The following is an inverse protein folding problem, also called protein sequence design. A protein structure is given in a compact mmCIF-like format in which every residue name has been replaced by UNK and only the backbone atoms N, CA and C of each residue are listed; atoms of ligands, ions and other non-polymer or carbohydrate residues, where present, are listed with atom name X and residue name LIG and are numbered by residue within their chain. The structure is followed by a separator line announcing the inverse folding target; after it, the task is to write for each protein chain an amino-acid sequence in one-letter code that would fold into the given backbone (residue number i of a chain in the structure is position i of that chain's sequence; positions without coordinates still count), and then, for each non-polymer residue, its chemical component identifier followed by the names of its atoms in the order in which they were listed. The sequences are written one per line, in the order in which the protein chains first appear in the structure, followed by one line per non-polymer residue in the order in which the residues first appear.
data_IF_076220832434
#
_entry.id   IF_076220832434
#
_cell.length_a   1.000
_cell.length_b   1.000
_cell.length_c   1.000
_cell.angle_alpha   90.00
_cell.angle_beta   90.00
_cell.angle_gamma   90.00
#
_symmetry.space_group_name_H-M   'P 1'
#
loop_
_entity.id
_entity.type
_entity.pdbx_description
1 polymer ?
#
# COMPACT_ATOMS: atom_id res chain seq x y z
N UNK A 1 23.27 -7.01 -11.17
CA UNK A 1 22.45 -8.13 -11.70
C UNK A 1 21.45 -8.62 -10.63
N UNK A 2 20.49 -8.16 -10.98
CA UNK A 2 19.15 -8.26 -10.48
C UNK A 2 18.58 -9.68 -10.30
N UNK A 3 19.13 -10.24 -9.68
CA UNK A 3 17.99 -12.01 -9.21
C UNK A 3 16.95 -11.73 -8.78
N UNK A 4 16.03 -11.57 -9.51
CA UNK A 4 14.68 -11.70 -9.20
C UNK A 4 14.84 -13.48 -9.16
N UNK A 5 14.66 -14.27 -8.43
CA UNK A 5 14.94 -15.84 -7.99
C UNK A 5 13.97 -15.81 -7.11
N UNK A 6 12.82 -17.09 -8.00
CA UNK A 6 11.39 -17.09 -7.22
C UNK A 6 10.65 -16.47 -6.51
N UNK A 7 10.02 -16.31 -7.79
CA UNK A 7 8.15 -15.68 -7.08
C UNK A 7 7.73 -17.04 -7.30
N UNK A 8 7.57 -18.07 -7.06
CA UNK A 8 6.26 -19.43 -6.96
C UNK A 8 5.14 -18.37 -6.58
N UNK A 9 4.68 -18.15 -7.47
CA UNK A 9 3.22 -17.03 -7.60
C UNK A 9 2.28 -18.48 -7.34
N UNK A 10 2.09 -18.89 -6.02
CA UNK A 10 0.86 -19.68 -5.77
C UNK A 10 -0.68 -18.56 -6.69
N UNK A 11 -0.36 -19.34 -7.57
CA UNK A 11 -1.57 -18.72 -9.09
C UNK A 11 -2.74 -19.31 -8.48
N UNK A 12 -3.30 -19.60 -7.29
CA UNK A 12 -5.12 -19.40 -7.00
C UNK A 12 -5.45 -18.15 -7.17
N UNK A 13 -6.47 -18.08 -8.26
CA UNK A 13 -7.36 -17.36 -9.08
C UNK A 13 -8.38 -17.11 -8.09
N UNK A 14 -8.20 -15.55 -7.69
CA UNK A 14 -8.97 -14.58 -6.49
C UNK A 14 -10.80 -15.36 -6.52
N UNK A 15 -11.04 -15.93 -5.52
CA UNK A 15 -12.49 -16.37 -5.63
C UNK A 15 -13.17 -15.12 -5.38
N UNK A 16 -14.49 -14.79 -6.14
CA UNK A 16 -15.68 -13.84 -6.08
C UNK A 16 -16.49 -13.99 -4.83
N UNK A 17 -16.70 -13.19 -4.07
CA UNK A 17 -17.74 -13.26 -2.95
C UNK A 17 -19.00 -13.31 -3.55
N UNK A 18 -20.07 -13.78 -3.06
CA UNK A 18 -21.51 -13.63 -3.56
C UNK A 18 -21.97 -12.46 -2.93
N UNK A 19 -21.21 -11.78 -1.47
CA UNK A 19 -21.49 -10.31 -1.21
C UNK A 19 -20.79 -8.83 -2.29
N UNK A 20 -21.75 -8.09 -2.31
CA UNK A 20 -21.59 -7.44 -3.17
C UNK A 20 -20.92 -5.99 -2.71
N UNK A 21 -20.98 -6.34 -0.85
CA UNK A 21 -19.70 -5.46 -0.32
C UNK A 21 -19.33 -5.64 0.88
N UNK A 22 -18.04 -5.39 1.29
CA UNK A 22 -17.34 -5.58 2.42
C UNK A 22 -16.79 -4.30 3.18
N UNK A 23 -16.29 -3.75 2.30
CA UNK A 23 -15.88 -2.07 2.93
C UNK A 23 -16.80 -0.79 2.72
N UNK A 24 -17.55 -1.19 1.56
CA UNK A 24 -18.50 0.26 1.56
C UNK A 24 -18.96 0.56 2.37
N UNK A 25 -18.89 1.80 2.63
CA UNK A 25 -20.21 2.83 3.97
C UNK A 25 -20.75 4.05 2.87
N UNK A 26 -21.42 4.34 3.44
CA UNK A 26 -22.92 5.46 3.01
C UNK A 26 -21.35 6.38 2.48
N UNK A 27 -20.63 7.54 2.81
CA UNK A 27 -19.75 7.66 2.53
C UNK A 27 -19.20 7.82 1.24
N UNK A 28 -18.92 6.68 0.82
CA UNK A 28 -18.05 6.12 0.13
C UNK A 28 -19.16 5.86 -1.85
N UNK A 29 -20.75 5.67 -1.14
CA UNK A 29 -21.49 5.53 -2.19
C UNK A 29 -21.71 6.92 -2.39
N UNK A 30 -21.30 8.62 -1.85
CA UNK A 30 -21.74 9.40 -2.01
C UNK A 30 -20.45 9.82 -2.92
N UNK A 31 -19.13 9.21 -2.46
CA UNK A 31 -17.62 9.50 -3.66
C UNK A 31 -17.93 8.52 -4.87
N UNK A 32 -18.50 7.50 -4.83
CA UNK A 32 -18.53 7.01 -6.30
C UNK A 32 -19.19 7.96 -7.02
N UNK A 33 -20.62 8.48 -5.98
CA UNK A 33 -21.81 9.19 -7.29
C UNK A 33 -20.47 10.15 -7.68
N UNK A 34 -19.96 11.19 -6.93
CA UNK A 34 -19.44 12.30 -7.25
C UNK A 34 -18.36 12.09 -7.70
N UNK A 35 -17.63 10.96 -8.15
CA UNK A 35 -16.26 10.67 -9.04
C UNK A 35 -17.16 10.17 -10.05
N UNK A 36 -18.52 9.76 -10.48
CA UNK A 36 -19.10 9.50 -11.40
C UNK A 36 -19.01 11.14 -12.42
N UNK A 37 -19.83 12.17 -11.56
CA UNK A 37 -20.52 12.87 -12.10
C UNK A 37 -18.46 13.64 -12.87
N UNK A 38 -17.59 13.12 -12.04
CA UNK A 38 -16.32 14.21 -12.35
C UNK A 38 -15.92 13.42 -13.99
N UNK A 39 -15.55 12.09 -13.47
CA UNK A 39 -15.48 11.38 -15.13
C UNK A 39 -16.10 11.99 -15.90
N UNK A 40 -17.43 11.95 -16.21
CA UNK A 40 -18.75 12.60 -16.61
C UNK A 40 -17.85 13.78 -17.72
N UNK A 41 -17.85 14.38 -16.28
CA UNK A 41 -17.42 16.17 -16.71
C UNK A 41 -16.25 16.43 -17.22
N UNK A 42 -15.23 15.57 -16.90
CA UNK A 42 -13.65 15.52 -17.52
C UNK A 42 -13.79 15.17 -19.07
N UNK A 43 -14.50 13.88 -18.95
CA UNK A 43 -14.88 13.47 -20.31
C UNK A 43 -15.51 14.29 -21.33
N UNK A 44 -16.00 14.94 -21.06
CA UNK A 44 -17.22 16.37 -21.67
C UNK A 44 -15.48 17.52 -22.52
N UNK A 45 -15.04 17.64 -20.99
CA UNK A 45 -14.12 18.69 -21.19
C UNK A 45 -12.95 17.57 -22.24
N UNK A 46 -12.65 16.33 -22.11
CA UNK A 46 -11.87 16.30 -23.50
C UNK A 46 -12.54 15.86 -24.74
N UNK A 47 -13.55 15.54 -24.50
CA UNK A 47 -14.09 16.00 -26.07
C UNK A 47 -14.37 16.94 -26.64
N UNK A 48 -14.41 18.61 -26.16
CA UNK A 48 -14.22 19.52 -26.19
C UNK A 48 -12.89 19.88 -26.66
N UNK A 49 -11.56 19.44 -26.34
CA UNK A 49 -10.19 19.69 -26.95
C UNK A 49 -9.69 18.96 -27.36
N UNK A 50 -10.47 17.59 -27.72
CA UNK A 50 -9.67 16.75 -29.30
C UNK A 50 -10.69 16.03 -29.63
N UNK A 51 -10.74 15.72 -31.14
CA UNK A 51 -11.63 14.63 -32.08
C UNK A 51 -11.00 13.19 -31.27
N UNK A 52 -9.67 12.61 -30.75
CA UNK A 52 -9.39 11.58 -30.04
C UNK A 52 -10.01 11.46 -28.52
N UNK A 53 -11.02 11.93 -28.06
CA UNK A 53 -11.52 12.24 -26.43
C UNK A 53 -11.93 10.81 -26.25
N UNK A 54 -12.21 9.91 -27.38
CA UNK A 54 -13.02 8.22 -26.34
C UNK A 54 -11.41 7.93 -26.54
N UNK A 55 -10.51 7.80 -27.12
CA UNK A 55 -9.46 6.97 -27.01
C UNK A 55 -8.86 6.66 -25.98
N UNK A 56 -8.62 8.79 -25.57
CA UNK A 56 -7.88 8.84 -24.01
C UNK A 56 -8.83 8.17 -22.91
N UNK A 57 -9.93 8.30 -22.95
CA UNK A 57 -10.92 8.12 -21.75
C UNK A 57 -11.13 6.76 -21.70
N UNK A 58 -11.29 6.11 -22.81
CA UNK A 58 -11.59 4.53 -22.53
C UNK A 58 -9.69 3.43 -22.47
N UNK A 59 -8.64 4.34 -23.14
CA UNK A 59 -7.79 3.87 -22.67
C UNK A 59 -6.80 4.06 -21.42
N UNK A 60 -7.50 5.59 -20.79
CA UNK A 60 -6.81 5.15 -19.24
C UNK A 60 -8.17 4.47 -18.00
N UNK A 61 -9.18 4.50 -18.65
CA UNK A 61 -9.99 3.48 -17.69
C UNK A 61 -10.02 1.74 -18.13
N UNK A 62 -8.49 1.57 -19.32
CA UNK A 62 -7.98 0.24 -19.26
C UNK A 62 -6.84 0.04 -18.13
N UNK A 63 -5.99 0.98 -18.79
CA UNK A 63 -5.06 1.56 -17.59
C UNK A 63 -5.61 1.37 -16.02
N UNK A 64 -6.52 2.20 -15.99
CA UNK A 64 -6.30 1.95 -14.46
C UNK A 64 -7.61 0.35 -13.86
N UNK A 65 -8.04 -0.42 -15.10
CA UNK A 65 -8.05 -1.75 -15.06
C UNK A 65 -7.08 -2.74 -14.44
N UNK A 66 -6.51 -2.35 -15.42
CA UNK A 66 -4.94 -2.97 -15.24
C UNK A 66 -4.11 -2.77 -13.78
N UNK A 67 -4.14 -1.57 -13.52
CA UNK A 67 -3.51 -0.99 -11.97
C UNK A 67 -4.85 -1.65 -10.94
N UNK A 68 -5.99 -1.58 -11.47
CA UNK A 68 -6.84 -2.00 -9.81
C UNK A 68 -6.11 -3.96 -9.95
N UNK A 69 -6.29 -4.45 -11.15
CA UNK A 69 -5.70 -5.79 -10.98
C UNK A 69 -4.62 -5.74 -10.43
N UNK A 70 -3.25 -5.15 -11.10
CA UNK A 70 -1.81 -5.01 -9.87
C UNK A 70 -2.11 -4.43 -8.66
N UNK A 71 -2.91 -4.16 -7.95
CA UNK A 71 -3.11 -3.54 -6.57
C UNK A 71 -3.46 -4.27 -6.26
N UNK A 72 -4.15 -5.83 -6.60
CA UNK A 72 -4.49 -6.89 -5.79
C UNK A 72 -3.15 -7.54 -5.62
N UNK A 73 -2.61 -7.15 -6.27
CA UNK A 73 -0.96 -8.40 -5.95
C UNK A 73 -0.03 -7.86 -5.13
N UNK A 74 -0.05 -6.27 -5.16
CA UNK A 74 1.08 -5.50 -4.94
C UNK A 74 0.82 -4.59 -3.18
N UNK A 75 -0.12 -4.67 -2.73
CA UNK A 75 -0.81 -4.00 -2.16
C UNK A 75 -1.38 -5.37 -1.04
N UNK A 76 -1.23 -5.67 -0.07
CA UNK A 76 -1.91 -6.59 0.74
C UNK A 76 -1.34 -6.23 2.20
N UNK A 77 -2.34 -6.04 3.25
CA UNK A 77 -2.37 -6.24 4.23
C UNK A 77 -2.66 -7.56 4.89
N UNK A 78 -1.50 -8.22 5.15
CA UNK A 78 -2.20 -9.69 5.80
C UNK A 78 -2.94 -9.92 6.97
N UNK A 79 -3.49 -10.77 7.30
CA UNK A 79 -4.61 -11.04 8.78
C UNK A 79 -3.67 -10.79 9.67
N UNK A 80 -4.08 -10.28 11.04
CA UNK A 80 -3.23 -9.60 11.73
C UNK A 80 -4.04 -9.81 13.27
N UNK A 81 -3.03 -9.56 14.54
CA UNK A 81 -4.07 -9.47 15.40
C UNK A 81 -3.75 -8.24 16.52
N UNK A 82 -2.80 -7.22 16.18
CA UNK A 82 -2.71 -5.98 16.10
C UNK A 82 -3.97 -5.13 16.53
N UNK A 83 -4.45 -4.88 17.92
CA UNK A 83 -5.60 -4.38 17.91
C UNK A 83 -6.77 -5.03 18.33
N UNK A 84 -6.84 -6.32 17.51
CA UNK A 84 -7.85 -7.47 17.64
C UNK A 84 -7.07 -8.72 18.00
N UNK A 85 -7.31 -9.27 19.43
CA UNK A 85 -7.03 -10.36 19.97
C UNK A 85 -7.02 -11.64 19.41
N UNK A 86 -8.52 -11.79 18.74
CA UNK A 86 -9.50 -12.62 18.34
C UNK A 86 -8.64 -12.58 16.78
N UNK A 87 -7.63 -11.93 16.19
CA UNK A 87 -7.62 -12.09 15.15
C UNK A 87 -8.60 -11.22 13.88
N UNK A 88 -8.15 -10.20 13.25
CA UNK A 88 -8.67 -9.43 11.86
C UNK A 88 -8.13 -9.85 10.80
N UNK A 89 -9.59 -10.11 9.68
CA UNK A 89 -9.05 -10.47 8.69
C UNK A 89 -8.62 -9.35 7.74
N UNK A 90 -7.23 -9.62 6.79
CA UNK A 90 -7.06 -8.86 6.50
C UNK A 90 -7.00 -8.09 5.17
N UNK A 91 -6.81 -6.95 4.24
CA UNK A 91 -6.91 -7.10 2.38
C UNK A 91 -6.12 -6.59 1.88
N UNK A 92 -6.78 -6.68 0.56
CA UNK A 92 -5.99 -6.79 -0.73
C UNK A 92 -6.46 -5.18 -1.00
N UNK A 93 -5.73 -4.65 -2.10
CA UNK A 93 -6.05 -3.34 -3.27
C UNK A 93 -5.92 -1.94 -2.08
N UNK A 94 -5.73 -1.15 -3.62
CA UNK A 94 -5.47 0.10 -2.71
C UNK A 94 -5.59 1.19 -4.45
N UNK A 95 -6.13 2.31 -4.18
CA UNK A 95 -5.96 3.16 -3.10
C UNK A 95 -7.62 2.56 -1.71
N UNK A 96 -7.99 1.71 -2.54
CA UNK A 96 -9.09 1.35 -1.66
C UNK A 96 -9.06 0.14 -1.05
N UNK A 97 -9.81 -0.61 -0.94
CA UNK A 97 -9.54 -1.97 -0.26
C UNK A 97 -10.57 -2.53 -0.81
N UNK A 98 -10.38 -3.70 -2.10
CA UNK A 98 -11.65 -4.62 -2.42
C UNK A 98 -11.28 -6.12 -2.09
N UNK A 99 -10.16 -6.48 -1.28
CA UNK A 99 -10.45 -7.73 -1.30
C UNK A 99 -10.48 -8.20 0.16
N UNK A 100 -11.01 -9.53 0.82
CA UNK A 100 -10.68 -9.57 2.37
C UNK A 100 -9.55 -10.97 2.06
N UNK A 101 -8.96 -10.59 3.19
CA UNK A 101 -7.87 -11.90 3.70
C UNK A 101 -7.90 -12.53 4.44
N UNK A 102 -7.90 -14.01 4.90
CA UNK A 102 -8.33 -14.78 6.00
C UNK A 102 -6.62 -15.00 6.61
N UNK A 103 -6.68 -15.91 7.62
CA UNK A 103 -5.18 -16.08 8.16
C UNK A 103 -4.84 -17.43 7.23
N UNK A 104 -5.38 -17.93 6.69
CA UNK A 104 -4.93 -19.22 5.87
C UNK A 104 -3.78 -18.52 4.68
N UNK A 105 -4.32 -17.04 4.41
CA UNK A 105 -3.99 -16.28 2.94
C UNK A 105 -4.74 -16.39 2.12
N UNK A 106 -6.05 -16.77 2.24
CA UNK A 106 -7.19 -16.64 0.88
C UNK A 106 -7.54 -15.62 0.89
N UNK A 107 -7.72 -15.25 -0.13
CA UNK A 107 -8.16 -13.69 -0.86
C UNK A 107 -9.43 -14.03 -1.31
N UNK A 108 -10.15 -13.09 -1.09
CA UNK A 108 -12.20 -13.08 -1.97
C UNK A 108 -11.84 -11.90 -1.69
N UNK A 109 -12.47 -11.47 -3.36
CA UNK A 109 -12.85 -10.20 -3.92
C UNK A 109 -14.13 -9.66 -3.91
N UNK A 110 -14.15 -8.59 -3.53
CA UNK A 110 -15.92 -8.37 -3.69
C UNK A 110 -15.94 -7.39 -4.86
N UNK A 111 -17.14 -7.61 -5.02
CA UNK A 111 -17.67 -7.02 -6.91
C UNK A 111 -17.72 -5.55 -6.61
N UNK A 112 -18.51 -4.83 -6.02
CA UNK A 112 -18.24 -3.40 -5.75
C UNK A 112 -17.36 -2.26 -5.55
N UNK A 113 -16.89 -3.21 -4.59
CA UNK A 113 -15.21 -2.95 -3.90
C UNK A 113 -14.09 -2.81 -5.25
N UNK A 114 -14.25 -3.56 -5.65
CA UNK A 114 -13.17 -3.38 -7.11
C UNK A 114 -13.67 -2.56 -8.25
N UNK A 115 -15.23 -2.67 -8.37
CA UNK A 115 -15.85 -1.60 -9.27
C UNK A 115 -15.12 0.11 -8.76
N UNK A 116 -15.63 0.70 -7.59
CA UNK A 116 -15.19 1.53 -6.88
C UNK A 116 -13.66 1.94 -6.85
N UNK A 117 -12.70 0.61 -6.21
CA UNK A 117 -11.67 1.27 -6.25
C UNK A 117 -11.32 1.28 -7.77
N UNK A 118 -11.24 0.82 -9.21
CA UNK A 118 -11.45 0.61 -10.72
C UNK A 118 -12.20 1.96 -10.92
N UNK A 119 -13.08 2.42 -10.49
CA UNK A 119 -13.90 3.70 -10.70
C UNK A 119 -13.06 4.81 -10.24
N UNK A 120 -12.55 4.97 -9.02
CA UNK A 120 -11.09 5.83 -8.39
C UNK A 120 -10.06 5.72 -9.24
N UNK A 121 -9.70 5.16 -9.88
CA UNK A 121 -8.46 4.88 -10.51
C UNK A 121 -8.06 5.54 -11.87
N UNK A 122 -9.57 5.66 -12.60
CA UNK A 122 -10.12 5.83 -13.63
C UNK A 122 -10.09 7.37 -13.23
N UNK A 123 -10.59 7.91 -12.39
CA UNK A 123 -10.60 9.70 -12.09
C UNK A 123 -9.63 9.81 -11.88
N UNK A 124 -8.65 9.22 -11.14
CA UNK A 124 -7.02 9.80 -10.99
C UNK A 124 -6.06 9.69 -12.21
N UNK A 125 -6.70 8.72 -13.02
CA UNK A 125 -5.73 8.90 -14.61
C UNK A 125 -6.45 9.96 -15.18
N UNK A 126 -7.45 10.27 -14.99
CA UNK A 126 -7.95 11.27 -15.68
C UNK A 126 -7.40 12.69 -15.38
N UNK A 127 -7.80 13.19 -13.96
CA UNK A 127 -7.31 14.55 -13.85
C UNK A 127 -6.05 14.46 -14.06
N UNK A 128 -4.98 13.33 -13.63
CA UNK A 128 -3.71 13.30 -14.17
C UNK A 128 -3.08 13.63 -15.64
N UNK A 129 -4.29 13.38 -16.60
CA UNK A 129 -4.16 13.52 -17.99
C UNK A 129 -3.94 15.02 -18.02
N UNK A 130 -5.41 15.39 -17.60
CA UNK A 130 -5.58 17.11 -17.88
C UNK A 130 -4.62 17.71 -17.06
N UNK A 131 -4.14 17.24 -16.09
CA UNK A 131 -3.21 17.98 -15.37
C UNK A 131 -1.34 18.09 -16.27
N UNK A 132 -1.34 17.26 -16.76
CA UNK A 132 -0.29 16.23 -17.79
C UNK A 132 -0.33 17.61 -19.30
N UNK A 133 -1.80 17.18 -19.92
CA UNK A 133 -1.72 18.81 -20.84
C UNK A 133 -1.18 20.19 -20.17
N UNK A 134 -1.83 20.74 -18.93
CA UNK A 134 -1.53 21.64 -18.30
C UNK A 134 -0.14 22.13 -18.32
N UNK A 135 0.23 21.54 -17.83
CA UNK A 135 2.00 21.53 -17.82
C UNK A 135 3.16 21.28 -19.12
N UNK A 136 2.26 20.39 -20.08
CA UNK A 136 2.76 20.12 -21.52
C UNK A 136 2.92 21.48 -22.03
N UNK A 137 1.50 22.16 -22.00
CA UNK A 137 1.71 23.37 -22.60
C UNK A 137 2.12 24.38 -21.94
N UNK A 138 2.20 24.72 -20.76
CA UNK A 138 2.92 25.80 -20.30
C UNK A 138 4.43 25.23 -20.23
N UNK A 139 4.88 24.17 -20.38
CA UNK A 139 6.25 24.31 -20.83
C UNK A 139 6.52 24.36 -21.87
N UNK A 140 5.85 24.15 -22.79
CA UNK A 140 5.83 24.35 -24.64
C UNK A 140 6.37 23.44 -24.69
N UNK A 141 6.30 21.92 -24.36
CA UNK A 141 7.08 20.59 -24.48
C UNK A 141 7.16 20.58 -25.85
N UNK A 142 6.38 20.52 -27.03
CA UNK A 142 6.87 20.59 -28.70
C UNK A 142 7.75 21.30 -29.00
N UNK A 143 8.09 22.10 -28.34
CA UNK A 143 9.19 22.96 -28.97
C UNK A 143 10.55 22.88 -28.11
N UNK A 144 10.42 22.09 -27.54
CA UNK A 144 11.66 21.84 -26.47
C UNK A 144 12.59 20.84 -27.02
N UNK A 145 13.44 20.42 -26.94
CA UNK A 145 14.55 19.29 -27.23
C UNK A 145 14.99 18.13 -26.34
N UNK A 146 14.51 17.05 -27.14
CA UNK A 146 14.63 15.82 -26.66
C UNK A 146 14.71 15.65 -25.01
N UNK A 147 15.91 15.99 -24.89
CA UNK A 147 16.65 15.93 -23.18
C UNK A 147 15.38 16.67 -22.18
N UNK A 148 15.21 17.79 -22.84
CA UNK A 148 14.39 19.04 -21.69
C UNK A 148 13.05 18.39 -21.82
N UNK A 149 11.97 17.49 -23.06
CA UNK A 149 11.30 16.28 -23.08
C UNK A 149 11.47 15.45 -21.71
N UNK A 150 12.64 14.75 -21.96
CA UNK A 150 12.77 13.61 -21.15
C UNK A 150 13.14 13.74 -19.64
N UNK A 151 13.53 15.14 -19.41
CA UNK A 151 13.57 15.58 -18.06
C UNK A 151 12.68 15.86 -17.42
N UNK A 152 10.94 16.69 -18.27
CA UNK A 152 9.79 17.01 -17.96
C UNK A 152 9.30 15.35 -17.86
N UNK A 153 9.79 14.37 -18.34
CA UNK A 153 8.64 13.30 -18.58
C UNK A 153 9.40 12.74 -16.75
N UNK A 154 10.57 12.76 -16.70
CA UNK A 154 11.02 12.36 -15.51
C UNK A 154 10.65 12.71 -13.96
N UNK A 155 10.58 14.31 -14.10
CA UNK A 155 10.27 15.14 -13.03
C UNK A 155 8.47 15.25 -13.01
N UNK A 156 7.71 15.00 -13.63
CA UNK A 156 6.51 15.20 -13.73
C UNK A 156 5.74 14.35 -13.82
N UNK A 157 6.16 12.67 -14.78
CA UNK A 157 5.88 11.64 -15.00
C UNK A 157 6.27 10.24 -14.16
N UNK A 158 7.77 10.23 -13.66
CA UNK A 158 8.38 8.94 -13.02
C UNK A 158 7.98 9.32 -11.96
N UNK A 159 8.81 10.50 -10.91
CA UNK A 159 9.32 11.05 -9.49
C UNK A 159 8.04 10.72 -9.24
N UNK A 160 7.00 11.32 -9.44
CA UNK A 160 5.99 11.51 -7.89
C UNK A 160 5.43 10.09 -8.02
N UNK A 161 5.44 9.66 -8.79
CA UNK A 161 5.50 7.48 -8.38
C UNK A 161 6.27 7.07 -7.94
N UNK A 162 7.72 7.33 -8.41
CA UNK A 162 8.39 7.11 -7.44
C UNK A 162 8.40 6.90 -6.31
N UNK A 163 8.01 8.21 -5.77
CA UNK A 163 8.73 9.06 -4.28
C UNK A 163 7.14 9.15 -4.02
N UNK A 164 5.97 8.48 -3.94
CA UNK A 164 4.59 8.21 -3.64
C UNK A 164 4.13 7.76 -2.12
N UNK A 165 5.59 6.76 -1.94
CA UNK A 165 5.70 5.70 -0.82
C UNK A 165 6.19 6.55 0.38
N UNK A 166 7.06 7.92 -0.11
CA UNK A 166 7.28 8.75 1.27
C UNK A 166 6.14 9.27 2.09
N UNK A 167 5.53 9.88 1.30
CA UNK A 167 4.19 10.78 1.51
C UNK A 167 2.41 10.42 1.50
N UNK A 168 2.19 8.96 1.06
CA UNK A 168 1.13 8.38 1.43
C UNK A 168 1.65 6.85 2.32
N UNK A 169 1.02 6.45 2.95
CA UNK A 169 0.91 5.17 3.80
C UNK A 169 0.74 4.06 3.14
N UNK A 170 1.45 2.92 2.85
CA UNK A 170 0.94 1.72 1.94
C UNK A 170 -0.43 1.01 3.31
N UNK A 171 -1.02 0.24 2.48
CA UNK A 171 -1.83 -0.50 3.30
C UNK A 171 -1.24 -1.26 4.75
N UNK A 172 -1.92 -0.83 5.44
CA UNK A 172 -1.83 -1.46 7.12
C UNK A 172 -2.85 -1.51 8.16
N UNK A 173 -2.41 -2.26 9.05
CA UNK A 173 -3.52 -2.49 9.90
C UNK A 173 -3.51 -0.73 10.80
N UNK A 174 -4.68 -0.46 11.01
CA UNK A 174 -4.66 0.91 12.04
C UNK A 174 -4.47 0.49 13.49
N UNK A 175 -3.24 0.12 14.27
CA UNK A 175 -2.92 -0.10 15.57
C UNK A 175 -4.03 0.98 16.45
N UNK A 176 -4.53 0.34 17.98
CA UNK A 176 -4.94 1.35 18.64
C UNK A 176 -3.81 1.17 19.77
N UNK A 177 -4.73 1.99 20.86
CA UNK A 177 -3.72 1.77 22.51
C UNK A 177 -2.47 1.74 22.70
N UNK A 178 -1.91 0.34 23.17
CA UNK A 178 -1.05 -0.15 23.17
C UNK A 178 -0.03 -0.28 22.19
N UNK A 179 -0.73 -1.29 21.18
CA UNK A 179 -0.20 -1.65 19.97
C UNK A 179 0.21 -0.72 19.19
N UNK A 180 -0.83 0.59 19.38
CA UNK A 180 -0.20 1.80 18.02
C UNK A 180 1.44 2.20 18.86
N UNK A 181 1.75 2.49 20.01
CA UNK A 181 2.28 2.90 20.97
C UNK A 181 3.74 1.19 20.75
N UNK A 182 3.49 0.41 20.61
CA UNK A 182 4.53 -0.24 20.00
C UNK A 182 4.72 -0.57 18.95
N UNK A 183 4.00 -0.10 18.00
CA UNK A 183 4.14 -0.31 16.45
C UNK A 183 4.96 0.65 15.95
N UNK A 184 4.81 2.39 17.05
CA UNK A 184 5.33 3.34 16.74
C UNK A 184 6.73 3.27 17.06
N UNK A 185 7.00 3.05 18.20
CA UNK A 185 8.35 2.69 18.61
C UNK A 185 9.55 1.72 17.97
N UNK A 186 8.94 0.73 17.74
CA UNK A 186 9.34 -0.10 16.54
C UNK A 186 9.90 0.37 15.46
N UNK A 187 8.52 1.18 14.77
CA UNK A 187 9.00 1.95 13.69
C UNK A 187 10.40 2.97 13.84
N UNK A 188 10.08 3.39 14.81
CA UNK A 188 11.39 4.86 15.29
C UNK A 188 12.48 4.05 15.44
N UNK A 189 12.36 2.51 16.08
CA UNK A 189 13.94 2.09 16.64
C UNK A 189 14.20 1.71 15.17
N UNK A 190 13.39 1.27 13.75
CA UNK A 190 14.38 1.08 12.89
C UNK A 190 14.48 1.97 12.07
N UNK A 191 13.96 3.48 12.20
CA UNK A 191 14.59 4.65 11.37
C UNK A 191 15.66 4.78 11.96
N UNK A 192 15.87 5.11 13.31
CA UNK A 192 16.63 5.95 14.00
C UNK A 192 17.88 4.82 14.43
N UNK A 193 17.45 3.82 14.90
CA UNK A 193 18.68 2.77 15.48
C UNK A 193 19.19 2.39 14.51
N UNK A 194 18.34 1.49 13.48
CA UNK A 194 18.87 0.46 12.69
C UNK A 194 18.80 1.12 11.38
N UNK A 195 18.29 2.52 10.85
CA UNK A 195 18.98 3.04 9.65
C UNK A 195 18.05 2.59 8.52
N UNK A 196 17.09 1.76 8.51
CA UNK A 196 16.45 0.78 7.66
C UNK A 196 16.10 2.18 6.75
N UNK A 197 15.76 2.93 6.62
CA UNK A 197 14.97 4.12 6.22
C UNK A 197 15.88 4.91 5.37
N UNK A 198 15.80 4.81 4.10
CA UNK A 198 16.84 5.62 3.21
C UNK A 198 16.38 6.03 1.54
N UNK A 199 17.39 5.83 1.07
CA UNK A 199 17.62 5.58 -0.55
C UNK A 199 16.71 4.01 -1.11
N UNK A 200 17.04 3.52 -0.47
CA UNK A 200 16.19 1.66 -0.75
C UNK A 200 14.94 1.53 -0.21
N UNK A 201 14.65 1.77 1.23
CA UNK A 201 13.35 1.45 1.84
C UNK A 201 12.93 3.05 2.32
N UNK A 202 11.72 3.20 1.95
CA UNK A 202 11.03 4.61 1.87
C UNK A 202 10.37 4.59 3.05
N UNK A 203 9.41 3.31 3.12
CA UNK A 203 8.39 3.40 4.28
C UNK A 203 8.06 2.06 4.96
N UNK A 204 7.86 2.17 6.42
CA UNK A 204 7.92 0.71 6.58
C UNK A 204 6.31 1.00 6.87
N UNK A 205 5.40 -0.21 6.70
CA UNK A 205 3.99 -0.65 6.81
C UNK A 205 3.89 -1.63 7.86
N UNK A 206 2.93 -1.48 9.13
CA UNK A 206 3.05 -2.48 9.86
C UNK A 206 1.94 -3.58 9.28
N UNK A 207 3.10 -5.09 9.74
CA UNK A 207 2.02 -6.42 9.37
C UNK A 207 1.16 -6.62 11.04
N UNK A 208 1.78 -6.88 11.45
CA UNK A 208 1.24 -7.44 13.01
C UNK A 208 1.73 -6.97 13.84
N UNK A 209 1.30 -7.22 15.40
CA UNK A 209 2.09 -6.99 16.65
C UNK A 209 1.37 -8.09 17.75
N UNK A 210 2.72 -8.85 18.18
CA UNK A 210 2.67 -9.79 19.08
C UNK A 210 3.04 -9.78 20.42
N UNK A 211 2.35 -9.77 21.34
CA UNK A 211 2.70 -9.68 23.26
C UNK A 211 3.42 -10.88 23.24
N UNK A 212 4.24 -11.05 24.06
CA UNK A 212 5.36 -12.65 24.69
C UNK A 212 4.75 -13.06 26.04
N UNK A 213 3.73 -13.90 26.65
CA UNK A 213 3.87 -14.26 27.53
C UNK A 213 4.97 -13.85 28.38
N UNK A 214 5.43 -12.84 29.13
CA UNK A 214 5.99 -12.32 30.40
C UNK A 214 6.51 -13.41 31.60
N UNK A 215 7.39 -14.31 32.26
CA UNK A 215 7.23 -14.99 33.22
C UNK A 215 7.53 -13.88 34.17
N UNK A 216 6.36 -13.32 35.06
CA UNK A 216 6.71 -13.08 36.72
C UNK A 216 6.81 -11.48 36.71
N UNK A 217 6.64 -10.44 37.70
CA UNK A 217 6.92 -9.34 37.67
C UNK A 217 7.70 -8.51 37.21
N UNK A 218 7.50 -7.27 36.59
CA UNK A 218 8.62 -6.40 35.95
C UNK A 218 9.71 -5.67 37.00
N UNK A 219 11.13 -6.14 36.53
CA UNK A 219 11.94 -5.50 37.29
C UNK A 219 13.44 -5.57 36.51
N UNK A 220 14.21 -4.94 36.98
CA UNK A 220 15.49 -4.57 36.44
C UNK A 220 16.45 -5.47 35.69
N UNK A 221 16.30 -6.63 35.88
CA UNK A 221 16.56 -8.11 35.70
C UNK A 221 16.25 -8.29 34.56
N UNK A 222 14.76 -8.50 34.39
CA UNK A 222 14.04 -8.48 33.36
C UNK A 222 13.85 -7.69 32.07
N UNK A 223 14.61 -6.25 32.57
CA UNK A 223 14.35 -5.09 31.64
C UNK A 223 14.90 -5.23 30.36
N UNK A 224 16.12 -6.68 29.60
CA UNK A 224 16.01 -6.88 28.58
C UNK A 224 15.60 -8.16 28.15
N UNK A 225 14.48 -8.51 28.53
CA UNK A 225 13.88 -9.82 28.04
C UNK A 225 12.82 -9.13 27.43
N UNK A 226 12.66 -9.84 26.08
CA UNK A 226 11.50 -9.48 24.91
C UNK A 226 10.00 -10.04 25.47
N UNK A 227 9.39 -8.36 25.62
CA UNK A 227 8.10 -8.30 25.89
C UNK A 227 7.27 -8.57 25.26
N UNK A 228 7.55 -7.66 23.86
CA UNK A 228 6.45 -7.19 22.66
C UNK A 228 7.44 -7.56 21.18
N UNK A 229 6.90 -8.03 20.22
CA UNK A 229 7.29 -8.45 18.74
C UNK A 229 6.59 -7.62 17.81
N UNK A 230 6.75 -6.92 16.60
CA UNK A 230 6.49 -6.17 15.91
C UNK A 230 7.06 -6.23 14.73
N UNK A 231 6.23 -6.89 13.57
CA UNK A 231 6.68 -7.26 12.40
C UNK A 231 6.40 -5.79 11.15
N UNK A 232 7.09 -5.50 10.73
CA UNK A 232 6.96 -4.51 9.50
C UNK A 232 7.30 -4.96 8.33
N UNK A 233 6.64 -4.29 7.42
CA UNK A 233 6.53 -4.48 5.84
C UNK A 233 7.39 -3.17 5.29
N UNK A 234 9.00 -3.42 4.47
CA UNK A 234 9.32 -2.33 3.66
C UNK A 234 9.52 -2.08 2.27
N UNK A 235 9.06 -0.81 1.74
CA UNK A 235 8.41 -0.62 0.68
C UNK A 235 9.75 0.41 0.06
N UNK A 236 10.14 0.09 -1.28
CA UNK A 236 10.72 0.85 -2.08
C UNK A 236 10.32 2.15 -2.92
N UNK A 237 10.63 2.03 -3.86
CA UNK A 237 10.19 3.20 -4.72
C UNK A 237 8.92 2.15 -5.52
N UNK A 238 8.23 3.11 -5.74
CA UNK A 238 6.51 2.71 -6.66
C UNK A 238 5.82 1.73 -5.39
N UNK A 239 6.03 1.67 -4.35
CA UNK A 239 5.60 0.72 -3.55
C UNK A 239 5.70 -0.65 -3.61
N UNK A 240 7.46 -0.96 -4.44
CA UNK A 240 7.53 -2.17 -4.76
C UNK A 240 7.67 -3.29 -3.07
N UNK A 241 7.25 -4.38 -2.90
CA UNK A 241 7.39 -4.44 -1.30
C UNK A 241 9.00 -5.08 -1.68
N UNK A 242 10.18 -4.99 -0.11
CA UNK A 242 11.62 -5.73 -0.22
C UNK A 242 11.56 -6.83 0.45
N UNK A 243 11.57 -6.36 2.17
CA UNK A 243 11.76 -7.01 2.94
C UNK A 243 10.90 -6.57 4.12
N UNK A 244 10.84 -7.79 5.14
CA UNK A 244 10.20 -8.08 6.71
C UNK A 244 11.17 -7.71 7.63
N UNK A 245 10.75 -6.68 8.34
CA UNK A 245 11.69 -6.53 9.42
C UNK A 245 10.56 -7.13 10.66
N UNK A 246 11.04 -7.76 11.41
CA UNK A 246 11.00 -8.35 12.91
C UNK A 246 11.90 -7.48 13.54
N UNK A 247 11.16 -7.05 14.62
CA UNK A 247 11.49 -6.09 16.27
C UNK A 247 11.65 -6.43 17.37
N UNK A 248 12.29 -6.78 17.48
CA UNK A 248 12.33 -7.46 19.63
C UNK A 248 11.91 -6.36 20.11
N UNK A 249 10.79 -5.93 21.19
CA UNK A 249 10.79 -4.89 21.75
C UNK A 249 10.87 -5.51 23.17
N UNK A 250 11.61 -4.71 24.36
CA UNK A 250 11.02 -5.13 25.75
C UNK A 250 10.29 -4.99 26.51
N UNK A 251 10.11 -5.35 27.66
CA UNK A 251 9.28 -5.48 28.46
C UNK A 251 8.45 -4.29 28.47
N UNK A 252 8.82 -3.22 28.63
CA UNK A 252 7.91 -2.02 28.31
C UNK A 252 7.87 -1.21 26.99
N UNK A 253 8.49 -2.24 25.83
CA UNK A 253 7.86 -2.24 24.78
C UNK A 253 8.65 -0.34 24.10
N UNK A 254 9.78 0.11 24.38
CA UNK A 254 10.18 1.34 24.43
C UNK A 254 11.67 1.20 23.78
N UNK A 255 11.82 0.03 24.11
CA UNK A 255 13.66 0.05 23.82
C UNK A 255 13.58 -1.29 22.35
N UNK A 256 13.95 -0.99 21.45
CA UNK A 256 14.18 -2.29 20.36
C UNK A 256 15.44 -3.03 21.14
N UNK A 257 15.46 -4.50 21.44
CA UNK A 257 16.61 -5.09 21.47
C UNK A 257 17.58 -5.93 20.43
N UNK A 258 16.20 -6.31 19.43
CA UNK A 258 17.08 -6.99 18.12
C UNK A 258 16.11 -6.72 16.96
N UNK A 259 17.02 -6.29 16.20
CA UNK A 259 16.01 -6.55 14.58
C UNK A 259 16.15 -7.74 13.29
N UNK A 260 15.55 -8.41 13.20
CA UNK A 260 15.83 -9.60 12.32
C UNK A 260 15.22 -9.29 11.23
N UNK A 261 15.76 -9.40 10.13
CA UNK A 261 15.51 -9.11 8.43
C UNK A 261 15.14 -10.58 8.01
N UNK A 262 14.18 -10.44 7.16
CA UNK A 262 13.24 -11.73 7.22
C UNK A 262 12.41 -11.24 5.74
N UNK A 263 12.93 -12.17 4.86
CA UNK A 263 12.69 -12.57 3.14
C UNK A 263 10.95 -12.63 3.24
N UNK A 264 10.20 -12.41 1.90
CA UNK A 264 8.96 -11.93 1.60
C UNK A 264 7.86 -13.25 1.59
N UNK A 265 8.93 -14.01 1.57
CA UNK A 265 7.96 -15.31 1.30
C UNK A 265 8.44 -15.92 2.78
N UNK A 266 8.64 -15.90 3.45
CA UNK A 266 8.75 -16.31 4.82
C UNK A 266 8.06 -15.47 5.85
N UNK A 267 6.87 -16.28 6.59
CA UNK A 267 6.03 -15.62 7.60
C UNK A 267 6.93 -14.99 8.36
N UNK A 268 6.41 -13.92 8.94
CA UNK A 268 6.58 -12.67 10.19
C UNK A 268 7.10 -13.79 11.16
N UNK A 269 5.90 -14.85 11.87
CA UNK A 269 6.13 -15.76 12.74
C UNK A 269 6.21 -17.45 12.52
N UNK A 270 7.36 -17.72 12.96
CA UNK A 270 7.28 -19.12 13.34
C UNK A 270 6.36 -19.92 13.66
N UNK A 271 5.84 -20.84 13.50
CA UNK A 271 4.98 -21.34 14.00
C UNK A 271 3.36 -20.81 14.00
N UNK A 272 2.76 -21.38 13.14
CA UNK A 272 1.49 -21.82 12.83
C UNK A 272 0.46 -23.20 13.09
#
# INVERSE_FOLDING_TARGET
MIYLQGVEFVTELPEWSRELVSFASWPEAALAGVSLLLVFLVSVWWRQQTRQWFRITVGLALISLVMCIASFYLFEAPAYRASCPQGCPGWRGYPRPFATVDFAGNAVITPLDFALNWLVLWLLWLVASVVWTILAVAFRWPERPRRLRLLFVLVFGVLPWALLPRFIEPPQPNPQGEDLRLATNARRSAEFTYRITGLWVHRLALEDVRHLEAAGEFDIDTVNEVGSQVCLRGYTFFYIPWRRYRIDLNRSGVTALSLTQLPLDTPCWEGQ
#
